data_IF_339040528577
#
_entry.id   IF_339040528577
#
_cell.length_a   1.000
_cell.length_b   1.000
_cell.length_c   1.000
_cell.angle_alpha   90.00
_cell.angle_beta   90.00
_cell.angle_gamma   90.00
#
_symmetry.space_group_name_H-M   'P 1'
#
loop_
_entity.id
_entity.type
_entity.pdbx_description
1 polymer ?
#
# COMPACT_ATOMS: atom_id res chain seq x y z
N UNK A 1 -26.13 0.11 -3.39
CA UNK A 1 -25.53 1.04 -2.46
C UNK A 1 -24.19 1.57 -3.03
N UNK A 2 -24.26 2.48 -4.01
CA UNK A 2 -23.12 3.07 -4.69
C UNK A 2 -22.44 4.15 -3.82
N UNK A 3 -21.90 3.74 -2.65
CA UNK A 3 -21.23 4.59 -1.67
C UNK A 3 -19.76 4.79 -2.10
N UNK A 4 -19.59 5.41 -3.27
CA UNK A 4 -18.34 5.75 -3.95
C UNK A 4 -17.14 5.94 -3.01
N UNK A 5 -17.26 6.92 -2.10
CA UNK A 5 -16.23 7.30 -1.12
C UNK A 5 -15.69 6.13 -0.30
N UNK A 6 -16.54 5.15 0.06
CA UNK A 6 -16.14 3.94 0.77
C UNK A 6 -15.39 2.95 -0.14
N UNK A 7 -15.69 2.89 -1.45
CA UNK A 7 -15.07 1.97 -2.41
C UNK A 7 -13.70 2.53 -2.83
N UNK A 8 -13.69 3.81 -3.20
CA UNK A 8 -12.52 4.68 -3.30
C UNK A 8 -11.60 4.54 -2.07
N UNK A 9 -12.12 4.76 -0.86
CA UNK A 9 -11.35 4.63 0.38
C UNK A 9 -10.88 3.20 0.68
N UNK A 10 -11.65 2.17 0.30
CA UNK A 10 -11.18 0.77 0.31
C UNK A 10 -9.98 0.59 -0.64
N UNK A 11 -10.05 1.15 -1.85
CA UNK A 11 -8.92 1.20 -2.79
C UNK A 11 -7.74 2.03 -2.24
N UNK A 12 -7.98 3.09 -1.46
CA UNK A 12 -6.94 3.83 -0.73
C UNK A 12 -6.24 2.93 0.28
N UNK A 13 -7.01 2.23 1.13
CA UNK A 13 -6.50 1.25 2.09
C UNK A 13 -5.60 0.22 1.40
N UNK A 14 -6.03 -0.31 0.24
CA UNK A 14 -5.23 -1.22 -0.59
C UNK A 14 -3.95 -0.56 -1.13
N UNK A 15 -4.07 0.54 -1.89
CA UNK A 15 -2.97 1.20 -2.60
C UNK A 15 -1.92 1.74 -1.60
N UNK A 16 -2.34 2.49 -0.58
CA UNK A 16 -1.45 2.94 0.49
C UNK A 16 -0.62 1.79 1.09
N UNK A 17 -1.26 0.64 1.42
CA UNK A 17 -0.57 -0.57 1.89
C UNK A 17 0.49 -1.04 0.89
N UNK A 18 0.04 -1.32 -0.33
CA UNK A 18 0.88 -1.79 -1.45
C UNK A 18 2.11 -0.89 -1.65
N UNK A 19 1.94 0.43 -1.82
CA UNK A 19 3.08 1.33 -2.00
C UNK A 19 3.93 1.49 -0.73
N UNK A 20 3.31 1.46 0.47
CA UNK A 20 4.06 1.39 1.73
C UNK A 20 5.01 0.18 1.73
N UNK A 21 4.56 -0.99 1.23
CA UNK A 21 5.44 -2.09 0.91
C UNK A 21 6.49 -1.71 -0.17
N UNK A 22 6.12 -0.96 -1.22
CA UNK A 22 7.08 -0.54 -2.24
C UNK A 22 8.14 0.46 -1.74
N UNK A 23 7.97 1.04 -0.54
CA UNK A 23 8.84 2.11 -0.02
C UNK A 23 9.43 1.87 1.38
N UNK A 24 8.60 1.59 2.38
CA UNK A 24 9.03 1.37 3.76
C UNK A 24 9.44 -0.10 4.04
N UNK A 25 9.31 -0.99 3.05
CA UNK A 25 9.75 -2.40 3.13
C UNK A 25 10.83 -2.72 2.08
N UNK A 26 10.72 -2.20 0.85
CA UNK A 26 11.67 -2.45 -0.24
C UNK A 26 13.16 -2.24 0.13
N UNK A 27 13.61 -1.03 0.53
CA UNK A 27 14.98 -0.77 0.95
C UNK A 27 15.54 -1.71 2.04
N UNK A 28 14.90 -1.89 3.22
CA UNK A 28 15.41 -2.80 4.24
C UNK A 28 15.36 -4.29 3.80
N UNK A 29 14.33 -4.71 3.07
CA UNK A 29 14.27 -6.02 2.40
C UNK A 29 15.51 -6.23 1.50
N UNK A 30 15.78 -5.24 0.64
CA UNK A 30 16.93 -5.21 -0.26
C UNK A 30 18.26 -5.32 0.51
N UNK A 31 18.44 -4.49 1.55
CA UNK A 31 19.60 -4.52 2.43
C UNK A 31 19.80 -5.90 3.12
N UNK A 32 18.70 -6.50 3.60
CA UNK A 32 18.69 -7.82 4.23
C UNK A 32 19.14 -8.95 3.28
N UNK A 33 18.55 -9.03 2.08
CA UNK A 33 18.84 -10.08 1.09
C UNK A 33 20.16 -9.81 0.35
N UNK A 34 20.30 -8.63 -0.27
CA UNK A 34 21.43 -8.22 -1.10
C UNK A 34 21.41 -6.23 -4.48
#
# INVERSE_FOLDING_TARGET
MNLNATILGQAIAFVLFVLFCMKYVWPPLMAAIE
#
